data_IF_079235215907
#
_entry.id   IF_079235215907
#
_cell.length_a   1.000
_cell.length_b   1.000
_cell.length_c   1.000
_cell.angle_alpha   90.00
_cell.angle_beta   90.00
_cell.angle_gamma   90.00
#
_symmetry.space_group_name_H-M   'P 1'
#
loop_
_entity.id
_entity.type
_entity.pdbx_description
1 polymer ?
#
# COMPACT_ATOMS: atom_id res chain seq x y z
N UNK A 1 27.10 76.75 9.53
CA UNK A 1 28.56 76.99 9.55
C UNK A 1 29.95 76.21 10.68
N UNK A 2 30.25 75.79 10.06
CA UNK A 2 31.90 75.67 10.00
C UNK A 2 32.72 75.73 11.07
N UNK A 3 33.20 74.54 11.51
CA UNK A 3 34.84 74.29 12.06
C UNK A 3 35.11 74.96 14.28
N UNK A 4 35.36 73.56 14.18
CA UNK A 4 36.39 73.85 14.99
C UNK A 4 36.55 73.66 16.26
N UNK A 5 37.56 72.84 17.15
CA UNK A 5 38.90 72.06 16.87
C UNK A 5 39.54 71.80 18.19
N UNK A 6 39.53 70.36 18.68
CA UNK A 6 41.22 70.15 19.39
C UNK A 6 41.18 70.24 21.20
N UNK A 7 41.35 69.13 21.45
CA UNK A 7 42.26 68.93 22.53
C UNK A 7 42.47 67.67 23.42
N UNK A 8 42.40 66.47 23.96
CA UNK A 8 43.99 66.06 23.71
C UNK A 8 43.99 65.63 25.09
N UNK A 9 43.93 64.27 25.78
CA UNK A 9 44.79 63.79 26.77
C UNK A 9 43.86 64.11 28.26
N UNK A 10 43.93 63.19 29.24
CA UNK A 10 44.95 61.57 29.59
C UNK A 10 44.15 61.00 30.49
N UNK A 11 44.91 60.05 30.69
CA UNK A 11 44.31 59.20 31.72
C UNK A 11 43.28 58.20 31.83
N UNK A 12 43.28 57.15 31.80
CA UNK A 12 43.59 55.46 31.89
C UNK A 12 43.29 55.62 33.81
N UNK A 13 42.77 54.86 33.75
CA UNK A 13 42.50 53.93 35.27
C UNK A 13 41.73 52.77 34.58
N UNK A 14 42.05 51.51 34.61
CA UNK A 14 41.60 50.17 34.07
C UNK A 14 40.99 49.72 35.27
N UNK A 15 40.03 49.27 35.45
CA UNK A 15 39.30 48.55 36.30
C UNK A 15 37.59 47.76 35.68
N UNK A 16 38.29 47.20 34.77
CA UNK A 16 36.92 46.73 34.35
C UNK A 16 36.39 45.17 35.09
N UNK A 17 35.48 44.68 35.64
CA UNK A 17 35.65 43.35 36.02
C UNK A 17 35.04 42.68 35.31
N UNK A 18 35.68 42.32 34.71
CA UNK A 18 35.32 41.25 33.49
C UNK A 18 34.56 40.01 34.32
N UNK A 19 33.46 39.76 34.62
CA UNK A 19 32.47 38.52 34.58
C UNK A 19 33.10 37.50 33.65
N UNK A 20 34.23 36.52 34.47
CA UNK A 20 34.63 35.49 33.64
C UNK A 20 33.11 34.15 33.51
N UNK A 21 32.36 34.45 32.73
CA UNK A 21 31.85 33.52 31.70
C UNK A 21 32.96 32.12 31.42
N UNK A 22 32.79 31.55 32.37
CA UNK A 22 32.97 30.31 32.20
C UNK A 22 32.67 29.72 30.72
N UNK A 23 32.62 29.44 29.73
CA UNK A 23 32.00 28.73 28.68
C UNK A 23 32.99 27.41 28.87
N UNK A 24 31.48 26.17 28.67
CA UNK A 24 31.57 24.97 28.68
C UNK A 24 32.69 24.62 28.19
N UNK A 25 33.86 24.46 27.82
CA UNK A 25 34.65 23.90 27.06
C UNK A 25 33.97 23.03 25.71
N UNK A 26 34.02 23.14 24.74
CA UNK A 26 33.32 22.60 23.56
C UNK A 26 33.83 20.82 23.92
N UNK A 27 32.52 20.04 24.06
CA UNK A 27 32.45 18.60 24.08
C UNK A 27 32.99 18.50 22.37
N UNK A 28 33.86 17.40 22.27
CA UNK A 28 34.60 17.46 21.08
C UNK A 28 33.13 16.92 19.93
N UNK A 29 33.07 18.13 18.80
CA UNK A 29 32.37 17.94 17.37
C UNK A 29 32.55 16.78 16.80
N UNK A 30 33.15 15.84 17.73
CA UNK A 30 33.00 14.26 16.95
C UNK A 30 31.67 13.84 15.79
N UNK A 31 31.85 13.48 14.52
CA UNK A 31 30.08 13.28 14.01
C UNK A 31 29.78 12.25 14.99
N UNK A 32 28.40 12.17 14.82
CA UNK A 32 27.76 11.68 15.54
C UNK A 32 27.78 10.21 15.14
N UNK A 33 27.71 8.98 16.31
CA UNK A 33 28.61 7.68 15.54
C UNK A 33 27.96 6.95 14.90
N UNK A 34 28.20 6.53 13.50
CA UNK A 34 27.48 5.75 12.63
C UNK A 34 26.13 4.42 13.23
N UNK A 35 25.67 4.38 12.49
CA UNK A 35 24.77 3.04 13.01
C UNK A 35 25.51 1.71 12.75
N UNK A 36 25.35 0.79 13.39
CA UNK A 36 26.52 -0.25 13.37
C UNK A 36 25.57 -1.64 12.72
N UNK A 37 24.28 -1.10 12.98
CA UNK A 37 23.25 -2.68 12.48
C UNK A 37 22.66 -2.29 11.19
N UNK A 38 22.86 -1.37 10.43
CA UNK A 38 22.15 -1.11 9.01
C UNK A 38 23.51 -0.54 7.91
N UNK A 39 23.39 -0.79 7.01
CA UNK A 39 24.49 -0.08 5.36
C UNK A 39 23.11 0.69 5.00
N UNK A 40 23.49 2.27 5.67
CA UNK A 40 22.83 3.11 4.51
C UNK A 40 23.08 3.86 3.42
N UNK A 41 24.36 2.38 3.05
CA UNK A 41 24.67 3.57 1.14
C UNK A 41 23.46 2.03 0.37
N UNK A 42 23.03 1.14 1.49
CA UNK A 42 21.94 0.33 0.58
C UNK A 42 20.29 0.91 0.41
N UNK A 43 19.91 0.85 -0.88
CA UNK A 43 17.84 0.78 -0.48
C UNK A 43 17.39 -0.32 0.65
N UNK A 44 16.76 0.67 1.05
CA UNK A 44 16.25 -0.41 2.06
C UNK A 44 15.56 -1.75 2.28
N UNK A 45 15.37 -2.01 1.10
CA UNK A 45 15.28 -3.95 0.78
C UNK A 45 16.28 -4.22 0.67
N UNK A 46 17.55 -4.06 0.98
CA UNK A 46 19.00 -4.60 0.76
C UNK A 46 19.37 -3.90 1.98
N UNK A 47 19.25 -2.88 2.84
CA UNK A 47 19.46 -2.48 3.98
C UNK A 47 19.04 -3.78 5.45
N UNK A 48 18.34 -4.05 4.97
CA UNK A 48 17.41 -4.88 5.72
C UNK A 48 17.75 -6.56 5.52
N UNK A 49 19.03 -6.94 4.60
CA UNK A 49 18.97 -8.43 4.82
C UNK A 49 19.66 -9.02 6.09
N UNK A 50 20.07 -8.59 6.91
CA UNK A 50 20.79 -9.11 8.27
C UNK A 50 19.54 -9.84 9.03
N UNK A 51 19.56 -10.64 9.34
CA UNK A 51 18.81 -11.87 9.85
C UNK A 51 18.12 -11.25 10.98
N UNK A 52 16.65 -11.85 11.66
CA UNK A 52 16.25 -11.13 12.81
C UNK A 52 16.92 -11.22 14.31
N UNK A 53 17.37 -12.81 14.10
CA UNK A 53 18.14 -13.31 15.50
C UNK A 53 19.78 -12.88 15.22
N UNK A 54 20.19 -12.71 14.48
CA UNK A 54 21.71 -12.18 14.47
C UNK A 54 21.35 -10.35 14.87
N UNK A 55 20.44 -9.79 14.55
CA UNK A 55 19.84 -8.53 14.88
C UNK A 55 19.49 -8.60 16.64
N UNK A 56 18.85 -9.48 16.84
CA UNK A 56 18.62 -9.31 18.55
C UNK A 56 19.73 -9.96 19.47
N UNK A 57 21.06 -10.36 18.41
CA UNK A 57 22.81 -11.23 19.40
C UNK A 57 23.24 -9.07 19.21
N UNK A 58 23.15 -8.70 18.20
CA UNK A 58 24.10 -7.45 18.22
C UNK A 58 23.82 -6.25 18.19
N UNK A 59 22.19 -6.20 19.16
CA UNK A 59 21.94 -5.31 19.31
C UNK A 59 21.95 -5.01 21.22
N UNK A 60 22.24 -6.65 21.85
CA UNK A 60 22.31 -6.33 23.48
C UNK A 60 23.66 -6.05 23.81
N UNK A 61 24.39 -5.84 23.27
CA UNK A 61 26.44 -5.34 23.73
C UNK A 61 25.74 -3.31 23.86
N UNK A 62 25.39 -3.09 22.64
CA UNK A 62 24.98 -1.98 22.72
C UNK A 62 24.10 -0.96 23.70
N UNK A 63 24.87 -0.02 23.86
CA UNK A 63 24.31 1.27 25.19
C UNK A 63 23.34 1.31 24.64
N UNK A 64 22.29 2.19 25.89
CA UNK A 64 20.87 2.88 25.43
C UNK A 64 21.11 4.13 24.64
N UNK A 65 22.05 4.83 24.83
CA UNK A 65 22.65 6.34 23.00
C UNK A 65 23.22 5.25 21.98
N UNK A 66 23.65 4.39 21.92
CA UNK A 66 24.24 3.67 20.71
C UNK A 66 22.70 2.56 19.86
N UNK A 67 21.64 2.59 20.85
CA UNK A 67 20.77 1.94 20.49
C UNK A 67 19.31 3.01 19.98
N UNK A 68 19.73 4.53 20.70
CA UNK A 68 18.45 5.95 20.05
C UNK A 68 19.19 5.97 18.47
N UNK A 69 20.52 5.77 18.07
CA UNK A 69 21.25 5.99 16.95
C UNK A 69 20.50 4.69 16.27
N UNK A 70 20.83 3.86 16.54
CA UNK A 70 20.05 2.75 15.41
C UNK A 70 18.80 2.85 15.03
N UNK A 71 17.95 2.71 16.12
CA UNK A 71 16.58 3.47 16.17
C UNK A 71 16.07 4.61 15.27
N UNK A 72 17.16 5.48 15.20
CA UNK A 72 16.63 6.83 14.20
C UNK A 72 17.45 6.18 12.65
N UNK A 73 17.79 5.56 12.46
CA UNK A 73 19.20 4.55 11.61
C UNK A 73 17.46 3.72 10.69
N UNK A 74 17.09 3.06 11.58
CA UNK A 74 15.93 2.04 10.86
C UNK A 74 14.32 3.30 10.97
N UNK A 75 14.69 3.67 11.38
CA UNK A 75 13.55 5.09 11.55
C UNK A 75 13.13 5.55 10.25
N UNK A 76 14.62 5.72 10.10
CA UNK A 76 15.12 7.13 8.42
C UNK A 76 14.28 5.92 7.45
N UNK A 77 15.07 4.70 7.18
CA UNK A 77 14.52 2.98 6.61
C UNK A 77 13.16 3.43 6.24
N UNK A 78 12.27 3.26 7.31
CA UNK A 78 11.11 3.24 7.17
C UNK A 78 10.15 4.22 6.72
N UNK A 79 10.94 5.69 7.09
CA UNK A 79 10.35 6.90 6.32
C UNK A 79 10.66 6.41 4.67
N UNK A 80 11.83 6.23 4.05
CA UNK A 80 12.08 6.19 3.00
C UNK A 80 11.04 5.27 1.80
N UNK A 81 10.87 4.53 3.03
CA UNK A 81 10.32 3.05 1.82
C UNK A 81 8.70 3.37 2.08
N UNK A 82 8.16 4.33 3.01
CA UNK A 82 6.78 4.71 3.27
C UNK A 82 6.61 5.93 1.80
N UNK A 83 7.47 6.44 1.72
CA UNK A 83 7.50 7.59 0.75
C UNK A 83 7.63 6.49 -0.46
N UNK A 84 8.20 5.77 -0.66
CA UNK A 84 8.27 4.61 -1.81
C UNK A 84 7.30 4.49 -2.42
N UNK A 85 6.70 3.48 -1.42
CA UNK A 85 5.18 3.38 -1.30
C UNK A 85 3.94 4.25 -1.72
N UNK A 86 3.85 5.38 -1.21
CA UNK A 86 3.22 6.63 -1.48
C UNK A 86 3.60 6.63 -2.54
N UNK A 87 4.31 6.97 -3.33
CA UNK A 87 5.07 7.35 -4.64
C UNK A 87 4.09 6.26 -5.85
N UNK A 88 4.12 5.41 -5.41
CA UNK A 88 3.74 4.13 -6.84
C UNK A 88 1.89 4.39 -6.44
N UNK A 89 2.03 3.83 -4.87
CA UNK A 89 0.39 4.50 -4.52
C UNK A 89 -0.77 5.60 -5.70
N UNK A 90 0.03 6.79 -6.02
CA UNK A 90 -0.02 8.15 -6.68
C UNK A 90 0.06 7.80 -8.08
N UNK A 91 0.58 6.68 -8.52
CA UNK A 91 0.84 6.50 -9.66
C UNK A 91 -0.02 5.16 -10.28
N UNK A 92 -0.39 4.26 -9.44
CA UNK A 92 -1.62 3.51 -9.53
C UNK A 92 -3.14 4.37 -9.26
N UNK A 93 -3.38 5.67 -8.73
CA UNK A 93 -4.41 6.39 -8.55
C UNK A 93 -4.38 7.43 -10.17
N UNK A 94 -3.47 7.50 -10.52
CA UNK A 94 -3.12 8.04 -11.56
C UNK A 94 -3.86 7.66 -12.57
N UNK A 95 -3.32 5.96 -12.89
CA UNK A 95 -3.57 5.05 -13.75
C UNK A 95 -4.95 4.70 -13.99
N UNK A 96 -5.70 4.89 -12.57
CA UNK A 96 -6.94 4.74 -12.37
C UNK A 96 -8.28 5.59 -13.38
N UNK A 97 -7.82 7.44 -12.97
CA UNK A 97 -8.12 8.15 -13.76
C UNK A 97 -8.14 7.78 -15.34
N UNK A 98 -6.69 7.88 -15.84
CA UNK A 98 -6.62 7.42 -16.73
C UNK A 98 -7.13 6.23 -17.84
N UNK A 99 -7.29 5.34 -16.89
CA UNK A 99 -8.34 4.30 -16.94
C UNK A 99 -9.77 4.39 -17.72
N UNK A 100 -10.66 5.70 -15.87
CA UNK A 100 -11.95 5.92 -16.26
C UNK A 100 -12.21 6.97 -17.67
N UNK A 101 -11.41 8.09 -17.76
CA UNK A 101 -11.16 8.50 -18.72
C UNK A 101 -11.18 8.12 -20.03
N UNK A 102 -9.96 6.89 -20.13
CA UNK A 102 -10.51 6.00 -21.33
C UNK A 102 -11.62 5.39 -21.48
N UNK A 103 -12.43 4.66 -20.65
CA UNK A 103 -13.52 4.21 -20.27
C UNK A 103 -14.89 5.04 -21.31
N UNK A 104 -14.47 6.12 -20.45
CA UNK A 104 -15.63 7.20 -20.56
C UNK A 104 -15.49 7.87 -22.10
N UNK A 105 -14.73 7.76 -22.58
CA UNK A 105 -14.15 8.35 -24.23
C UNK A 105 -14.69 7.33 -25.36
N UNK A 106 -14.73 5.73 -24.58
CA UNK A 106 -14.85 4.51 -25.48
C UNK A 106 -16.34 5.02 -25.85
N UNK A 107 -16.71 4.80 -24.41
CA UNK A 107 -18.57 5.23 -24.23
C UNK A 107 -19.34 5.94 -25.03
N UNK A 108 -18.49 7.12 -24.66
CA UNK A 108 -19.23 8.83 -26.17
C UNK A 108 -19.19 7.84 -27.55
N UNK A 109 -17.84 7.11 -27.69
CA UNK A 109 -16.94 7.00 -28.90
C UNK A 109 -18.57 6.22 -29.81
N UNK A 110 -18.73 5.02 -28.77
CA UNK A 110 -19.20 3.76 -29.09
C UNK A 110 -21.39 4.69 -29.19
N UNK A 111 -21.32 5.69 -28.42
CA UNK A 111 -23.07 6.44 -28.30
C UNK A 111 -23.30 7.26 -30.08
N UNK A 112 -21.92 8.34 -30.32
CA UNK A 112 -21.69 8.62 -31.85
C UNK A 112 -21.85 7.53 -33.10
N UNK A 113 -20.91 6.37 -32.74
CA UNK A 113 -21.01 5.46 -33.09
C UNK A 113 -22.50 4.85 -34.20
N UNK A 114 -23.38 4.41 -33.10
CA UNK A 114 -24.66 4.19 -33.02
C UNK A 114 -25.51 5.11 -33.50
N UNK A 115 -25.71 6.36 -33.10
CA UNK A 115 -25.84 7.66 -33.58
C UNK A 115 -26.01 7.86 -35.16
N UNK A 116 -24.45 8.27 -35.38
CA UNK A 116 -24.28 7.89 -36.59
C UNK A 116 -24.79 6.66 -37.88
N UNK A 117 -24.50 5.41 -37.27
CA UNK A 117 -25.37 4.37 -38.01
C UNK A 117 -26.52 4.88 -38.28
N UNK A 118 -27.44 5.18 -37.02
CA UNK A 118 -28.60 5.31 -37.12
C UNK A 118 -29.38 6.43 -38.39
N UNK A 119 -28.49 7.56 -38.33
CA UNK A 119 -28.74 8.62 -39.06
C UNK A 119 -28.73 8.21 -40.79
N UNK A 120 -27.10 7.47 -40.90
CA UNK A 120 -26.98 6.85 -42.10
C UNK A 120 -27.79 5.93 -42.16
N UNK A 121 -28.77 5.19 -41.84
CA UNK A 121 -29.89 3.52 -42.13
C UNK A 121 -31.00 5.06 -42.61
N UNK A 122 -31.11 5.91 -41.37
CA UNK A 122 -32.22 6.82 -42.26
C UNK A 122 -32.15 7.49 -43.46
N UNK A 123 -31.12 8.10 -43.78
CA UNK A 123 -30.97 8.72 -44.80
C UNK A 123 -30.73 7.70 -46.47
N UNK A 124 -30.19 6.48 -46.15
CA UNK A 124 -30.60 5.68 -47.35
C UNK A 124 -31.36 5.35 -47.57
N UNK A 125 -32.65 4.65 -46.20
CA UNK A 125 -33.80 4.81 -46.50
C UNK A 125 -34.46 5.83 -47.15
N UNK A 126 -34.55 7.27 -46.83
CA UNK A 126 -34.67 8.19 -47.25
C UNK A 126 -34.71 8.17 -49.11
N UNK A 127 -33.55 8.10 -49.14
CA UNK A 127 -33.18 8.06 -50.50
C UNK A 127 -33.66 6.86 -51.04
N UNK A 128 -34.06 5.86 -50.97
CA UNK A 128 -34.90 4.73 -51.33
C UNK A 128 -35.81 4.72 -51.52
N UNK A 129 -36.70 5.78 -50.61
CA UNK A 129 -38.29 6.23 -50.93
C UNK A 129 -38.26 7.23 -52.28
N UNK A 130 -37.44 8.42 -52.58
CA UNK A 130 -37.66 9.06 -53.46
C UNK A 130 -37.09 9.18 -54.68
N UNK A 131 -36.43 8.06 -54.74
CA UNK A 131 -36.13 7.50 -56.08
C UNK A 131 -37.28 6.34 -56.90
N UNK A 132 -38.21 5.65 -55.86
CA UNK A 132 -39.15 5.13 -56.20
C UNK A 132 -40.77 5.70 -56.54
N UNK A 133 -40.54 6.94 -56.33
CA UNK A 133 -41.39 7.88 -56.67
C UNK A 133 -40.88 9.44 -57.34
N UNK A 134 -40.72 9.25 -58.38
CA UNK A 134 -40.00 10.40 -58.76
C UNK A 134 -41.14 11.79 -59.32
N UNK A 135 -40.75 12.76 -58.10
CA UNK A 135 -41.83 14.19 -58.89
C UNK A 135 -40.68 15.06 -59.61
N UNK A 136 -40.98 15.48 -60.43
CA UNK A 136 -40.57 16.44 -61.67
C UNK A 136 -40.22 17.85 -61.60
N UNK A 137 -39.89 17.75 -60.15
CA UNK A 137 -39.04 19.16 -59.08
C UNK A 137 -37.98 18.97 -58.38
N UNK A 138 -37.79 17.65 -58.35
CA UNK A 138 -36.19 17.05 -57.33
C UNK A 138 -35.07 16.75 -57.85
N UNK A 139 -34.61 17.10 -58.93
CA UNK A 139 -33.59 16.15 -59.74
C UNK A 139 -32.46 16.04 -58.67
N UNK A 140 -32.21 16.84 -57.09
CA UNK A 140 -31.30 16.23 -57.09
C UNK A 140 -30.99 15.35 -55.51
N UNK A 141 -32.52 15.64 -54.95
CA UNK A 141 -32.68 14.91 -53.62
C UNK A 141 -32.42 13.58 -53.47
N UNK A 142 -32.48 12.40 -54.22
CA UNK A 142 -31.89 11.02 -53.63
C UNK A 142 -30.35 11.25 -53.72
N UNK A 143 -29.89 12.51 -54.37
CA UNK A 143 -28.33 12.33 -54.74
C UNK A 143 -27.80 13.29 -53.15
N UNK A 144 -28.63 14.20 -52.60
CA UNK A 144 -28.23 14.67 -51.28
C UNK A 144 -28.38 13.53 -50.12
N UNK A 145 -29.28 13.18 -49.77
CA UNK A 145 -29.32 11.90 -49.26
C UNK A 145 -28.42 10.83 -49.27
N UNK A 146 -28.00 10.37 -50.16
CA UNK A 146 -27.04 9.53 -49.87
C UNK A 146 -25.60 9.82 -50.09
N UNK A 147 -25.30 11.17 -50.21
CA UNK A 147 -24.39 12.20 -49.71
C UNK A 147 -24.45 12.66 -48.18
N UNK A 148 -25.66 12.53 -47.88
CA UNK A 148 -25.72 12.41 -45.97
C UNK A 148 -25.37 11.44 -45.58
N UNK A 149 -25.99 10.43 -46.37
CA UNK A 149 -25.82 8.98 -45.86
C UNK A 149 -23.76 8.32 -45.77
N UNK A 150 -23.32 8.87 -46.92
CA UNK A 150 -22.16 8.55 -46.98
C UNK A 150 -21.22 9.12 -45.84
N UNK A 151 -21.76 10.54 -45.50
CA UNK A 151 -20.95 11.11 -44.50
C UNK A 151 -21.27 10.76 -42.86
N UNK A 152 -22.78 9.88 -42.98
CA UNK A 152 -22.46 9.31 -41.55
C UNK A 152 -22.15 8.36 -41.42
N UNK A 153 -22.04 7.32 -42.43
CA UNK A 153 -20.64 6.24 -42.64
C UNK A 153 -20.05 6.30 -42.04
N UNK A 154 -19.52 7.29 -42.48
CA UNK A 154 -17.56 8.17 -42.35
C UNK A 154 -17.70 8.54 -41.02
N UNK A 155 -18.55 9.08 -40.71
CA UNK A 155 -18.45 9.55 -38.95
C UNK A 155 -18.38 8.25 -37.93
N UNK A 156 -19.64 7.04 -38.20
CA UNK A 156 -19.55 6.31 -37.65
C UNK A 156 -18.15 5.18 -37.63
N UNK A 157 -17.59 5.52 -39.15
CA UNK A 157 -16.22 4.72 -38.99
C UNK A 157 -15.09 5.75 -38.27
N UNK A 158 -14.76 6.79 -38.23
CA UNK A 158 -14.53 7.62 -37.43
C UNK A 158 -14.72 7.26 -35.30
N UNK A 159 -16.03 7.24 -35.34
CA UNK A 159 -16.25 7.10 -34.33
C UNK A 159 -15.75 5.65 -33.56
N UNK A 160 -15.69 4.81 -34.02
CA UNK A 160 -15.42 3.25 -34.31
C UNK A 160 -13.87 3.23 -34.32
N UNK A 161 -12.90 3.70 -34.56
CA UNK A 161 -11.67 4.04 -34.64
C UNK A 161 -11.12 4.50 -33.03
N UNK A 162 -11.92 5.12 -32.62
CA UNK A 162 -12.09 6.41 -31.41
C UNK A 162 -12.40 5.43 -30.29
N UNK A 163 -13.29 4.58 -30.58
CA UNK A 163 -13.78 3.67 -29.83
C UNK A 163 -12.79 2.64 -29.23
N UNK A 164 -12.57 2.17 -30.20
CA UNK A 164 -11.11 1.06 -30.26
C UNK A 164 -10.05 1.57 -30.10
N UNK A 165 -9.25 2.38 -30.49
CA UNK A 165 -8.06 3.06 -29.50
C UNK A 165 -8.39 3.71 -28.07
N UNK A 166 -9.75 3.81 -27.53
CA UNK A 166 -10.17 4.63 -26.16
C UNK A 166 -9.91 3.04 -25.67
N UNK A 167 -10.59 2.00 -25.95
CA UNK A 167 -10.51 0.80 -25.30
C UNK A 167 -9.00 -0.01 -24.90
N UNK A 168 -7.92 0.15 -26.13
CA UNK A 168 -7.04 -0.03 -25.89
C UNK A 168 -6.10 0.48 -25.25
N UNK A 169 -6.35 2.15 -25.39
CA UNK A 169 -5.26 2.87 -24.43
C UNK A 169 -5.83 2.28 -22.86
N UNK A 170 -7.10 2.19 -22.56
CA UNK A 170 -7.76 1.86 -20.93
C UNK A 170 -7.04 -0.02 -20.87
N UNK A 171 -6.69 -0.66 -21.80
CA UNK A 171 -6.43 -2.19 -21.46
C UNK A 171 -4.96 -1.84 -21.37
N UNK A 172 -4.03 -0.85 -21.64
CA UNK A 172 -2.61 -0.74 -21.93
C UNK A 172 -2.41 0.19 -20.52
N UNK A 173 -3.48 0.94 -19.90
CA UNK A 173 -3.21 1.62 -18.70
C UNK A 173 -3.35 0.21 -17.73
N UNK A 174 -4.38 -0.44 -17.44
CA UNK A 174 -4.64 -1.82 -16.49
C UNK A 174 -3.48 -2.58 -16.62
N UNK A 175 -2.92 -2.70 -17.21
CA UNK A 175 -1.53 -3.60 -17.55
C UNK A 175 -0.80 -2.85 -16.52
N UNK A 176 -0.48 -1.24 -16.78
CA UNK A 176 0.87 -0.80 -16.51
C UNK A 176 0.48 -0.64 -14.87
N UNK A 177 -1.11 -0.48 -14.28
CA UNK A 177 -1.55 -0.40 -13.24
C UNK A 177 -0.85 -1.90 -12.70
N UNK A 178 -1.71 -2.68 -12.79
CA UNK A 178 -1.29 -4.25 -12.39
C UNK A 178 -0.06 -4.47 -12.00
N UNK A 179 1.05 -4.16 -13.09
CA UNK A 179 2.74 -3.64 -12.18
C UNK A 179 2.89 -3.10 -11.33
N UNK A 180 2.42 -2.00 -11.42
CA UNK A 180 2.34 -1.00 -10.38
C UNK A 180 1.84 -1.19 -8.77
N UNK A 181 0.86 -2.23 -8.71
CA UNK A 181 -0.24 -2.70 -7.76
C UNK A 181 0.80 -3.93 -7.00
N UNK A 182 1.68 -4.84 -8.24
CA UNK A 182 2.86 -6.14 -7.68
C UNK A 182 4.03 -5.33 -6.56
N UNK A 183 4.68 -4.00 -7.23
CA UNK A 183 6.00 -3.49 -6.80
C UNK A 183 5.15 -2.81 -5.41
N UNK A 184 3.95 -2.14 -5.22
CA UNK A 184 3.24 -1.98 -3.70
C UNK A 184 3.02 -2.65 -2.78
N UNK A 185 2.98 -3.98 -3.30
CA UNK A 185 2.58 -5.31 -2.48
C UNK A 185 3.99 -5.56 -1.92
N UNK A 186 5.14 -5.66 -3.06
CA UNK A 186 6.15 -5.70 -2.52
C UNK A 186 7.18 -5.05 -1.13
N UNK A 187 6.55 -3.65 -1.80
CA UNK A 187 7.31 -2.39 -0.75
C UNK A 187 6.64 -2.71 0.62
N UNK A 188 5.10 -3.06 0.86
CA UNK A 188 4.70 -3.23 1.90
C UNK A 188 5.41 -4.28 2.54
N UNK A 189 5.82 -5.59 2.36
CA UNK A 189 6.32 -6.89 2.87
C UNK A 189 7.55 -5.98 3.30
N UNK A 190 8.51 -5.47 2.04
CA UNK A 190 9.66 -4.54 3.01
C UNK A 190 9.70 -3.88 4.10
N UNK A 191 8.33 -3.29 3.71
CA UNK A 191 8.05 -2.39 5.02
C UNK A 191 7.95 -3.09 6.13
N UNK A 192 7.17 -3.96 6.18
CA UNK A 192 7.41 -4.98 7.46
C UNK A 192 8.50 -5.62 8.00
N UNK A 193 9.11 -5.79 7.19
CA UNK A 193 10.81 -6.35 7.37
C UNK A 193 11.23 -5.52 8.01
N UNK A 194 11.12 -4.31 7.35
CA UNK A 194 11.81 -3.09 8.42
C UNK A 194 10.92 -3.01 9.97
N UNK A 195 9.87 -2.87 10.17
CA UNK A 195 9.00 -2.72 11.04
C UNK A 195 9.77 -3.94 12.22
N UNK A 196 9.71 -5.09 11.84
CA UNK A 196 9.50 -6.10 12.44
C UNK A 196 11.71 -5.72 13.39
N UNK A 197 12.44 -5.47 12.61
CA UNK A 197 14.07 -5.52 12.82
C UNK A 197 13.98 -3.65 13.70
N UNK A 198 13.50 -2.92 13.09
CA UNK A 198 13.14 -1.22 14.41
C UNK A 198 12.09 -1.86 15.58
N UNK A 199 11.36 -2.92 16.03
CA UNK A 199 10.45 -3.67 16.42
C UNK A 199 11.84 -4.11 17.80
N UNK A 200 12.60 -4.67 17.20
CA UNK A 200 13.76 -5.62 17.92
C UNK A 200 14.85 -4.53 18.94
N UNK A 201 15.16 -3.32 17.99
CA UNK A 201 16.03 -2.28 18.67
C UNK A 201 15.04 -2.03 19.15
N UNK A 202 13.97 -1.13 19.11
CA UNK A 202 13.14 -0.78 20.21
C UNK A 202 12.67 -1.37 21.47
N UNK A 203 12.74 -2.61 21.40
CA UNK A 203 12.35 -2.99 22.83
C UNK A 203 13.75 -3.28 23.95
N UNK A 204 14.87 -3.63 22.64
CA UNK A 204 15.88 -3.57 23.73
C UNK A 204 16.54 -2.37 23.96
N UNK A 205 16.02 -1.27 23.60
CA UNK A 205 16.03 0.24 23.79
C UNK A 205 15.36 0.30 25.12
N UNK A 206 14.41 0.01 25.26
CA UNK A 206 13.35 0.01 26.37
C UNK A 206 13.92 -0.77 27.85
N UNK A 207 14.36 -1.98 27.42
CA UNK A 207 14.96 -2.92 28.41
C UNK A 207 16.08 -2.41 28.83
N UNK A 208 16.99 -1.12 28.10
CA UNK A 208 17.80 -0.56 28.70
C UNK A 208 17.71 1.27 28.77
N UNK A 209 16.13 1.00 29.19
CA UNK A 209 15.22 2.71 29.98
C UNK A 209 15.72 3.69 28.72
N UNK A 210 15.40 3.49 27.64
CA UNK A 210 15.63 4.46 26.80
C UNK A 210 13.62 4.89 26.43
N UNK A 211 13.50 5.90 25.82
CA UNK A 211 12.30 6.13 25.50
C UNK A 211 11.86 5.69 24.01
N UNK A 212 10.74 5.54 23.79
CA UNK A 212 10.14 4.25 22.37
C UNK A 212 9.02 5.15 21.64
N UNK A 213 8.12 6.07 22.68
CA UNK A 213 6.70 6.71 22.27
C UNK A 213 6.64 7.24 21.17
N UNK A 214 8.07 8.09 20.50
CA UNK A 214 8.10 8.61 19.25
C UNK A 214 8.32 7.63 17.57
N UNK A 215 8.54 6.85 18.00
CA UNK A 215 8.92 5.35 17.13
C UNK A 215 7.50 4.88 17.18
N UNK A 216 7.26 4.71 17.78
CA UNK A 216 5.75 3.54 17.98
C UNK A 216 4.49 4.39 17.06
N UNK A 217 4.65 5.85 17.82
CA UNK A 217 3.65 6.70 17.39
C UNK A 217 3.56 6.67 15.95
N UNK A 218 4.99 7.04 15.07
CA UNK A 218 5.15 6.72 13.30
C UNK A 218 4.83 5.49 12.80
N UNK A 219 5.07 4.32 13.72
CA UNK A 219 5.30 2.82 13.03
C UNK A 219 3.77 2.91 12.88
N UNK A 220 2.95 3.06 13.74
CA UNK A 220 1.53 2.96 14.15
C UNK A 220 0.75 3.39 13.07
N UNK A 221 1.47 5.10 12.73
CA UNK A 221 0.51 6.24 11.78
C UNK A 221 1.18 5.37 10.23
N UNK A 222 2.45 5.07 10.53
CA UNK A 222 2.67 4.03 8.93
C UNK A 222 2.29 3.02 8.44
N UNK A 223 1.91 1.60 9.58
CA UNK A 223 1.31 0.65 9.38
C UNK A 223 -0.04 0.31 8.73
N UNK A 224 -0.72 1.35 8.56
CA UNK A 224 -1.84 1.48 7.62
C UNK A 224 -3.17 0.53 8.72
N UNK A 225 -2.54 0.26 9.76
CA UNK A 225 -3.28 -0.07 10.59
C UNK A 225 -4.13 0.85 11.70
N UNK A 226 -4.66 2.19 11.02
CA UNK A 226 -6.18 2.25 10.84
C UNK A 226 -6.86 1.04 10.80
N UNK A 227 -7.58 0.59 11.75
CA UNK A 227 -8.66 -0.50 12.23
C UNK A 227 -9.52 0.78 11.78
N UNK A 228 -9.88 1.11 10.50
CA UNK A 228 -11.21 1.46 10.06
C UNK A 228 -12.13 0.10 9.40
N UNK A 229 -12.75 -0.20 10.03
CA UNK A 229 -13.72 -1.14 10.01
C UNK A 229 -15.03 -1.14 8.93
N UNK A 230 -14.54 -0.21 7.99
CA UNK A 230 -15.29 0.31 6.95
C UNK A 230 -14.60 -0.87 5.64
N UNK A 231 -13.66 -1.02 5.70
CA UNK A 231 -12.58 -1.15 4.45
C UNK A 231 -12.83 -3.13 4.83
N UNK A 232 -13.28 -3.37 5.47
CA UNK A 232 -13.51 -5.08 5.75
C UNK A 232 -14.31 -5.64 4.73
N UNK A 233 -15.40 -4.30 4.26
CA UNK A 233 -16.30 -5.05 3.05
C UNK A 233 -15.46 -5.44 1.82
N UNK A 234 -14.33 -4.75 1.62
CA UNK A 234 -13.75 -4.69 0.21
C UNK A 234 -12.30 -6.06 0.06
N UNK A 235 -12.03 -6.12 1.52
CA UNK A 235 -11.23 -7.29 1.62
C UNK A 235 -11.93 -8.56 1.53
N UNK A 236 -12.99 -8.73 1.83
CA UNK A 236 -14.10 -9.83 1.93
C UNK A 236 -14.28 -10.27 0.67
N UNK A 237 -14.55 -9.29 -0.24
CA UNK A 237 -15.03 -9.00 -1.52
C UNK A 237 -13.72 -10.10 -2.57
N UNK A 238 -12.48 -9.48 -1.68
CA UNK A 238 -11.10 -10.48 -3.03
C UNK A 238 -11.28 -11.78 -2.28
N UNK A 239 -11.19 -11.70 -0.71
CA UNK A 239 -11.01 -13.35 -0.15
C UNK A 239 -11.87 -14.39 -0.62
N UNK A 240 -13.63 -13.69 -1.18
CA UNK A 240 -14.63 -14.24 -1.84
C UNK A 240 -14.41 -15.01 -3.44
N UNK A 241 -13.73 -13.68 -4.49
CA UNK A 241 -13.18 -13.82 -4.97
C UNK A 241 -12.44 -14.96 -5.75
N UNK A 242 -11.25 -15.22 -4.35
CA UNK A 242 -10.36 -16.51 -4.50
C UNK A 242 -10.69 -17.48 -4.47
N UNK A 243 -11.51 -17.67 -3.10
CA UNK A 243 -12.32 -18.84 -2.92
C UNK A 243 -13.30 -19.33 -3.92
N UNK A 244 -14.02 -18.41 -4.34
CA UNK A 244 -15.12 -19.04 -5.75
C UNK A 244 -14.23 -18.95 -6.67
N UNK A 245 -13.40 -18.54 -7.23
CA UNK A 245 -12.51 -18.91 -8.05
C UNK A 245 -12.14 -20.24 -8.58
N UNK A 246 -12.10 -20.90 -10.02
CA UNK A 246 -11.98 -22.13 -10.17
C UNK A 246 -11.13 -23.28 -10.09
N UNK A 247 -9.66 -22.13 -10.06
CA UNK A 247 -8.18 -22.86 -10.04
C UNK A 247 -7.73 -23.18 -8.38
N UNK A 248 -8.01 -22.30 -7.40
CA UNK A 248 -7.42 -22.35 -6.68
C UNK A 248 -8.03 -22.77 -5.22
N UNK A 249 -9.86 -22.16 -5.08
CA UNK A 249 -10.38 -22.17 -3.68
C UNK A 249 -10.80 -23.13 -3.50
N UNK A 250 -11.60 -24.43 -4.79
CA UNK A 250 -11.97 -25.63 -4.93
C UNK A 250 -10.85 -26.88 -3.92
N UNK A 251 -9.51 -26.86 -4.57
CA UNK A 251 -8.45 -27.58 -3.88
C UNK A 251 -8.29 -27.40 -2.49
N UNK A 252 -8.18 -25.94 -1.80
CA UNK A 252 -8.03 -25.54 -0.42
C UNK A 252 -8.85 -25.92 -0.31
N UNK A 253 -10.42 -25.76 -0.10
CA UNK A 253 -11.40 -26.69 0.10
C UNK A 253 -11.27 -27.82 0.95
N UNK A 254 -10.86 -28.85 0.05
CA UNK A 254 -10.75 -30.15 0.35
C UNK A 254 -9.68 -30.19 1.09
N UNK A 255 -8.44 -29.92 1.39
CA UNK A 255 -7.34 -29.75 2.05
C UNK A 255 -7.87 -29.14 3.66
N UNK A 256 -8.90 -27.84 3.91
CA UNK A 256 -9.17 -27.87 4.78
C UNK A 256 -10.39 -28.36 5.50
N UNK A 257 -11.26 -29.10 4.46
CA UNK A 257 -12.26 -30.06 4.63
C UNK A 257 -11.64 -31.45 5.29
N UNK A 258 -10.84 -31.91 4.93
CA UNK A 258 -9.98 -33.48 5.33
C UNK A 258 -9.24 -32.86 6.75
N UNK A 259 -8.49 -31.38 6.93
CA UNK A 259 -7.95 -31.29 8.15
C UNK A 259 -8.99 -31.06 9.19
N UNK A 260 -10.50 -30.59 9.34
CA UNK A 260 -11.13 -30.45 10.02
C UNK A 260 -11.68 -32.00 10.37
N UNK A 261 -11.46 -32.86 9.33
CA UNK A 261 -12.04 -34.53 9.73
C UNK A 261 -11.13 -35.08 10.32
N UNK A 262 -10.07 -34.44 10.40
CA UNK A 262 -8.50 -34.99 11.12
C UNK A 262 -9.19 -34.87 12.77
N UNK A 263 -9.26 -33.67 12.91
CA UNK A 263 -9.37 -33.06 14.09
C UNK A 263 -10.23 -33.41 14.72
N UNK A 264 -11.80 -33.84 14.34
CA UNK A 264 -13.14 -34.25 14.96
C UNK A 264 -12.91 -35.62 14.99
N UNK A 265 -11.87 -36.31 14.11
CA UNK A 265 -11.81 -37.97 14.91
C UNK A 265 -10.88 -37.45 16.05
N UNK A 266 -10.20 -36.78 15.72
CA UNK A 266 -9.40 -36.84 17.05
C UNK A 266 -10.11 -36.22 18.25
N UNK A 267 -11.00 -35.57 18.11
CA UNK A 267 -11.86 -34.97 19.07
C UNK A 267 -12.67 -36.25 19.51
N UNK A 268 -13.50 -36.83 18.65
CA UNK A 268 -14.07 -38.11 18.92
C UNK A 268 -13.31 -39.23 19.52
N UNK A 269 -11.63 -39.32 19.39
CA UNK A 269 -10.70 -40.28 19.99
C UNK A 269 -10.33 -39.99 21.79
N UNK A 270 -10.29 -38.70 21.62
CA UNK A 270 -9.77 -37.61 22.86
C UNK A 270 -11.23 -37.92 23.77
N UNK A 271 -12.48 -38.04 23.35
CA UNK A 271 -13.61 -38.47 23.83
C UNK A 271 -13.52 -39.66 24.79
N UNK A 272 -13.58 -40.81 23.59
CA UNK A 272 -13.44 -42.25 24.24
C UNK A 272 -12.47 -42.60 24.73
N UNK A 273 -11.02 -41.89 25.00
CA UNK A 273 -9.91 -41.83 25.89
C UNK A 273 -9.99 -41.31 27.22
N UNK A 274 -10.88 -40.41 27.01
CA UNK A 274 -11.51 -39.44 28.38
C UNK A 274 -12.34 -40.52 29.23
N UNK A 275 -13.23 -41.05 28.58
CA UNK A 275 -14.09 -41.75 29.02
C UNK A 275 -13.42 -43.03 29.54
N UNK A 276 -12.44 -43.63 28.96
CA UNK A 276 -11.54 -44.60 29.62
C UNK A 276 -10.75 -44.60 30.69
N UNK A 277 -10.08 -43.35 30.47
CA UNK A 277 -9.30 -42.67 32.18
C UNK A 277 -10.30 -42.53 33.09
N UNK A 278 -11.56 -41.84 32.96
CA UNK A 278 -12.37 -41.98 33.92
C UNK A 278 -13.39 -43.39 34.21
N UNK A 279 -13.17 -44.34 33.91
CA UNK A 279 -13.39 -45.37 34.03
C UNK A 279 -12.73 -46.36 34.96
N UNK A 280 -11.18 -46.40 34.57
CA UNK A 280 -9.65 -46.71 35.10
C UNK A 280 -9.95 -45.76 36.64
N UNK A 281 -10.06 -44.75 36.71
CA UNK A 281 -9.86 -44.53 37.62
C UNK A 281 -11.10 -44.34 38.71
N UNK A 282 -12.19 -44.73 38.50
CA UNK A 282 -13.25 -44.99 39.31
C UNK A 282 -12.97 -46.16 39.29
N UNK A 283 -12.32 -47.05 38.79
CA UNK A 283 -12.17 -48.77 39.17
C UNK A 283 -10.72 -48.84 40.12
N UNK A 284 -10.23 -47.93 40.65
CA UNK A 284 -9.29 -48.18 41.01
C UNK A 284 -9.35 -47.94 42.59
N UNK A 285 -9.55 -49.40 43.69
CA UNK A 285 -10.30 -49.31 44.59
C UNK A 285 -9.66 -48.31 46.03
N UNK A 286 -8.94 -47.46 45.54
CA UNK A 286 -7.55 -46.98 46.57
C UNK A 286 -7.78 -45.00 46.67
N UNK A 287 -8.43 -44.31 45.51
CA UNK A 287 -8.27 -43.28 45.78
C UNK A 287 -9.37 -42.38 46.38
N UNK A 288 -9.28 -41.40 46.76
CA UNK A 288 -10.15 -40.85 48.07
C UNK A 288 -11.02 -40.02 46.96
N UNK A 289 -12.19 -39.48 47.62
CA UNK A 289 -13.53 -39.42 46.60
C UNK A 289 -13.26 -37.69 46.55
N UNK A 290 -12.08 -37.30 46.94
CA UNK A 290 -11.61 -36.21 47.12
C UNK A 290 -10.63 -35.87 45.70
N UNK A 291 -9.95 -36.68 45.28
CA UNK A 291 -8.79 -36.90 44.27
C UNK A 291 -9.57 -37.20 42.58
N UNK A 292 -10.54 -37.78 43.19
CA UNK A 292 -11.91 -38.28 41.83
C UNK A 292 -12.63 -36.53 41.64
N UNK A 293 -13.26 -35.93 42.72
CA UNK A 293 -14.07 -34.69 42.03
C UNK A 293 -12.86 -33.90 41.51
N UNK A 294 -11.70 -33.62 41.76
CA UNK A 294 -10.86 -32.46 41.33
C UNK A 294 -10.26 -32.76 39.86
N UNK A 295 -10.19 -34.56 39.44
CA UNK A 295 -9.56 -35.00 38.39
C UNK A 295 -10.51 -35.09 37.08
N UNK A 296 -11.83 -34.79 37.26
CA UNK A 296 -13.15 -34.96 36.62
C UNK A 296 -13.74 -34.14 35.85
#
# INVERSE_FOLDING_TARGET
MLKKRLALSAAAIVLSLSALWTSPALADDAPPPAPKTIDRSLPPGEATKVPKEDLELMVKPLTRDELVIEADAWMGLLREQVDRISKEELKVKRANREIAEAKQKAEQAAEKKEEAKAVAEDKKDEARTVAEKPDDHADNAPEEAEREAASASQEAQNAEKEEVAAKQAAEAKAEEKKEKLDSVVTLRDERTKIVDRLNIILTELKAKGGDRTAYDTYVTAVSGTKIDVSDASAAWVTIKGWVVSEEGGMRWAKNIGLFLLTLFAFWILARIVGRAVRRAVKMMRGTSDLLRDFLV
#
